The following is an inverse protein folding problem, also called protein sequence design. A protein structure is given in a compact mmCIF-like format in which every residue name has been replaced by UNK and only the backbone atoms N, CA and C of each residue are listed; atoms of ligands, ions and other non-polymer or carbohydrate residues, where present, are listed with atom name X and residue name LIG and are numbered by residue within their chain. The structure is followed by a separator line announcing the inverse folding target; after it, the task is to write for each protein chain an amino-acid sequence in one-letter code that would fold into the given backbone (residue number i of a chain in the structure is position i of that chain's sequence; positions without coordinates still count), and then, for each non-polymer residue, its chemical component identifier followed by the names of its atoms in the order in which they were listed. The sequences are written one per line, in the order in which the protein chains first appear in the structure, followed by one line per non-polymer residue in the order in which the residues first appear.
data_IF_781732489734
#
_entry.id   IF_781732489734
#
_cell.length_a   1.000
_cell.length_b   1.000
_cell.length_c   1.000
_cell.angle_alpha   90.00
_cell.angle_beta   90.00
_cell.angle_gamma   90.00
#
_symmetry.space_group_name_H-M   'P 1'
#
loop_
_entity.id
_entity.type
_entity.pdbx_description
1 polymer ?
#
# COMPACT_ATOMS: atom_id res chain seq x y z
N UNK A 1 10.82 -10.88 -40.69
CA UNK A 1 10.62 -9.94 -39.66
C UNK A 1 10.27 -10.59 -38.65
N UNK A 2 9.96 -12.00 -38.25
CA UNK A 2 9.92 -12.41 -36.81
C UNK A 2 11.76 -12.36 -35.99
N UNK A 3 12.95 -12.84 -36.53
CA UNK A 3 13.62 -12.02 -36.01
C UNK A 3 14.16 -10.97 -35.42
N UNK A 4 13.89 -9.60 -36.07
CA UNK A 4 13.97 -8.73 -35.14
C UNK A 4 13.12 -8.30 -34.54
N UNK A 5 12.12 -9.08 -33.95
CA UNK A 5 11.41 -8.79 -33.22
C UNK A 5 11.24 -9.57 -31.62
N UNK A 6 11.22 -10.78 -32.33
CA UNK A 6 11.98 -12.37 -31.45
C UNK A 6 12.87 -11.96 -30.54
N UNK A 7 14.22 -11.62 -31.09
CA UNK A 7 15.49 -11.44 -30.42
C UNK A 7 15.09 -10.23 -29.00
N UNK A 8 14.94 -9.27 -28.91
CA UNK A 8 14.84 -8.24 -28.20
C UNK A 8 13.80 -9.26 -27.20
N UNK A 9 12.65 -9.84 -27.29
CA UNK A 9 11.91 -10.35 -26.77
C UNK A 9 12.15 -11.22 -25.68
N UNK A 10 13.26 -12.34 -26.49
CA UNK A 10 13.63 -13.19 -25.87
C UNK A 10 14.66 -12.60 -24.82
N UNK A 11 15.86 -11.90 -24.70
CA UNK A 11 16.45 -10.97 -23.85
C UNK A 11 15.84 -10.72 -23.05
N UNK A 12 14.72 -9.52 -23.22
CA UNK A 12 13.80 -9.23 -22.24
C UNK A 12 13.60 -10.11 -21.06
N UNK A 13 12.66 -11.25 -21.84
CA UNK A 13 12.01 -12.17 -20.85
C UNK A 13 12.98 -13.02 -20.35
N UNK A 14 14.50 -13.34 -20.94
CA UNK A 14 15.81 -14.11 -19.93
C UNK A 14 15.94 -12.83 -19.02
N UNK A 15 16.26 -11.59 -18.61
CA UNK A 15 16.79 -10.72 -18.49
C UNK A 15 15.72 -10.41 -16.88
N UNK A 16 14.70 -10.21 -17.31
CA UNK A 16 13.61 -9.95 -16.33
C UNK A 16 13.36 -11.46 -15.19
N UNK A 17 13.64 -12.82 -15.94
CA UNK A 17 13.68 -13.93 -15.23
C UNK A 17 14.95 -13.82 -14.10
N UNK A 18 16.16 -13.46 -14.96
CA UNK A 18 17.02 -13.54 -13.99
C UNK A 18 17.20 -12.86 -12.97
N UNK A 19 16.63 -11.70 -12.93
CA UNK A 19 16.53 -10.55 -11.82
C UNK A 19 15.55 -10.90 -11.02
N UNK A 20 14.90 -11.87 -11.24
CA UNK A 20 13.44 -12.42 -10.88
C UNK A 20 14.21 -13.67 -9.72
N UNK A 21 14.80 -14.79 -10.40
CA UNK A 21 15.69 -15.61 -9.67
C UNK A 21 17.04 -14.81 -9.14
N UNK A 22 17.37 -13.88 -9.24
CA UNK A 22 18.17 -13.30 -8.08
C UNK A 22 18.09 -12.92 -6.82
N UNK A 23 16.93 -12.72 -6.27
CA UNK A 23 16.24 -12.87 -5.24
C UNK A 23 16.02 -14.21 -4.21
N UNK A 24 16.11 -15.39 -5.37
CA UNK A 24 16.14 -16.70 -4.32
C UNK A 24 17.60 -17.48 -4.35
N UNK A 25 17.88 -16.65 -5.61
CA UNK A 25 19.53 -17.44 -5.63
C UNK A 25 20.60 -16.69 -4.56
N UNK A 26 21.29 -17.06 -3.63
CA UNK A 26 22.09 -16.44 -2.58
C UNK A 26 23.31 -16.71 -3.36
N UNK A 27 24.06 -16.44 -4.59
CA UNK A 27 24.81 -16.80 -5.24
C UNK A 27 26.05 -15.07 -5.43
N UNK A 28 27.13 -14.93 -4.93
CA UNK A 28 27.43 -13.60 -4.51
C UNK A 28 27.63 -12.64 -5.74
N UNK A 29 27.87 -13.77 -7.01
CA UNK A 29 27.88 -12.80 -8.52
C UNK A 29 26.56 -12.46 -8.42
N UNK A 30 25.75 -13.20 -8.78
CA UNK A 30 24.69 -13.03 -9.45
C UNK A 30 23.31 -12.28 -8.63
N UNK A 31 23.82 -12.12 -7.37
CA UNK A 31 22.65 -11.07 -6.63
C UNK A 31 23.65 -9.43 -6.80
N UNK A 32 25.34 -9.68 -6.80
CA UNK A 32 25.63 -8.14 -7.58
C UNK A 32 25.54 -7.84 -8.77
N UNK A 33 25.10 -8.75 -9.54
CA UNK A 33 24.68 -8.11 -11.12
C UNK A 33 22.92 -7.87 -10.69
N UNK A 34 22.40 -8.60 -9.93
CA UNK A 34 21.03 -8.01 -10.14
C UNK A 34 20.63 -6.59 -8.96
N UNK A 35 21.37 -6.54 -8.28
CA UNK A 35 21.09 -5.86 -7.27
C UNK A 35 21.67 -4.08 -7.23
N UNK A 36 23.39 -4.68 -8.34
CA UNK A 36 24.10 -3.23 -8.28
C UNK A 36 23.71 -2.93 -10.16
N UNK A 37 24.37 -3.62 -10.79
CA UNK A 37 24.20 -3.61 -12.29
C UNK A 37 22.76 -3.28 -13.01
N UNK A 38 22.03 -4.54 -12.50
CA UNK A 38 21.00 -3.83 -13.04
C UNK A 38 19.87 -2.80 -12.81
N UNK A 39 20.03 -2.88 -11.38
CA UNK A 39 19.70 -1.64 -10.84
C UNK A 39 19.94 -0.35 -11.45
N UNK A 40 21.31 -0.17 -11.89
CA UNK A 40 21.78 1.03 -12.76
C UNK A 40 21.63 1.08 -14.04
N UNK A 41 21.35 0.00 -14.96
CA UNK A 41 20.97 -0.47 -15.66
C UNK A 41 19.29 0.23 -15.87
N UNK A 42 18.56 0.57 -14.87
CA UNK A 42 17.28 0.69 -14.69
C UNK A 42 16.87 2.09 -14.27
N UNK A 43 18.30 2.83 -13.49
CA UNK A 43 18.14 3.76 -13.38
C UNK A 43 18.15 4.87 -14.21
N UNK A 44 19.34 4.25 -15.02
CA UNK A 44 19.51 5.15 -16.48
C UNK A 44 18.90 5.03 -17.77
N UNK A 45 17.64 3.94 -17.40
CA UNK A 45 16.79 3.99 -18.02
C UNK A 45 15.55 4.76 -17.96
N UNK A 46 15.49 4.62 -16.83
CA UNK A 46 13.89 5.27 -15.76
C UNK A 46 14.20 7.11 -15.73
N UNK A 47 15.53 7.19 -15.99
CA UNK A 47 15.78 8.64 -16.38
C UNK A 47 15.57 9.67 -17.70
N UNK A 48 15.75 8.24 -18.63
CA UNK A 48 14.90 9.06 -20.07
C UNK A 48 13.68 9.01 -20.26
N UNK A 49 13.18 7.66 -19.59
CA UNK A 49 11.59 7.37 -18.98
C UNK A 49 10.73 8.82 -18.89
N UNK A 50 11.39 9.01 -17.61
CA UNK A 50 10.79 10.26 -17.26
C UNK A 50 10.41 11.86 -17.83
N UNK A 51 11.94 11.95 -18.80
CA UNK A 51 12.23 13.01 -19.48
C UNK A 51 11.29 13.05 -20.46
N UNK A 52 11.04 11.13 -20.96
CA UNK A 52 9.73 11.36 -22.56
C UNK A 52 8.40 11.24 -21.68
N UNK A 53 8.16 10.88 -20.90
CA UNK A 53 7.42 10.79 -20.05
C UNK A 53 6.84 12.25 -20.05
N UNK A 54 7.58 13.23 -19.18
CA UNK A 54 7.24 14.29 -18.75
C UNK A 54 6.72 15.04 -20.32
N UNK A 55 7.68 14.92 -21.67
CA UNK A 55 7.42 15.82 -22.78
C UNK A 55 6.45 15.34 -23.19
N UNK A 56 6.05 14.23 -23.44
CA UNK A 56 4.88 13.19 -23.61
C UNK A 56 3.69 14.27 -23.27
N UNK A 57 3.59 14.38 -22.27
CA UNK A 57 2.08 14.94 -21.24
C UNK A 57 1.88 16.61 -21.50
N UNK A 58 3.14 16.86 -21.76
CA UNK A 58 3.57 18.45 -22.20
C UNK A 58 2.67 18.80 -23.66
N UNK A 59 3.19 17.97 -24.35
CA UNK A 59 3.03 17.32 -26.20
C UNK A 59 1.24 17.05 -26.10
N UNK A 60 0.72 16.14 -24.98
CA UNK A 60 -0.25 15.84 -25.03
C UNK A 60 -1.84 17.05 -24.49
N UNK A 61 -1.00 17.84 -23.81
CA UNK A 61 -1.84 18.93 -23.12
C UNK A 61 -2.06 19.76 -23.66
N UNK A 62 -0.92 20.51 -24.29
CA UNK A 62 -1.00 21.12 -25.22
C UNK A 62 -1.47 21.38 -26.13
N UNK A 63 -2.00 20.12 -27.35
CA UNK A 63 -2.48 20.28 -28.37
C UNK A 63 -3.71 20.12 -28.11
N UNK A 64 -3.94 19.33 -26.83
CA UNK A 64 -5.66 19.60 -26.35
C UNK A 64 -6.01 20.97 -25.71
N UNK A 65 -5.27 21.46 -25.43
CA UNK A 65 -5.43 23.15 -25.57
C UNK A 65 -5.25 23.97 -26.70
N UNK A 66 -4.50 24.15 -27.77
CA UNK A 66 -4.49 24.48 -29.13
C UNK A 66 -5.58 24.16 -29.82
N UNK A 67 -6.01 22.90 -29.80
CA UNK A 67 -7.51 22.20 -30.26
C UNK A 67 -8.49 22.52 -29.71
N UNK A 68 -8.93 23.11 -28.45
CA UNK A 68 -10.16 23.49 -27.69
C UNK A 68 -10.55 22.66 -27.64
N UNK A 69 -9.95 21.30 -27.55
CA UNK A 69 -11.24 20.09 -26.82
C UNK A 69 -11.64 20.21 -25.62
N UNK A 70 -12.26 19.13 -25.60
CA UNK A 70 -13.56 19.27 -24.24
C UNK A 70 -12.59 18.87 -23.22
N UNK A 71 -12.94 19.90 -21.94
CA UNK A 71 -12.08 20.10 -20.67
C UNK A 71 -10.49 20.25 -20.53
N UNK A 72 -10.29 21.18 -21.92
CA UNK A 72 -8.97 22.22 -22.05
C UNK A 72 -8.56 23.43 -21.20
N UNK A 73 -9.38 23.38 -20.58
CA UNK A 73 -9.32 24.45 -19.13
C UNK A 73 -8.74 23.71 -18.16
N UNK A 74 -8.58 22.30 -17.33
CA UNK A 74 -8.34 21.11 -16.70
C UNK A 74 -6.09 21.05 -17.59
N UNK A 75 -6.44 21.17 -18.73
CA UNK A 75 -5.17 20.79 -19.25
C UNK A 75 -3.90 22.20 -18.99
N UNK A 76 -4.29 23.21 -19.06
CA UNK A 76 -3.94 24.36 -18.24
C UNK A 76 -2.98 24.22 -16.65
N UNK A 77 -4.01 24.15 -16.04
CA UNK A 77 -3.51 23.52 -14.74
C UNK A 77 -2.69 22.02 -14.81
N UNK A 78 -2.36 21.27 -15.51
CA UNK A 78 -1.66 20.25 -15.97
C UNK A 78 -0.05 20.90 -16.69
N UNK A 79 -0.41 21.75 -17.61
CA UNK A 79 0.65 22.19 -17.89
C UNK A 79 1.53 23.15 -16.72
N UNK A 80 0.37 24.12 -15.94
CA UNK A 80 0.82 24.59 -15.34
C UNK A 80 1.83 24.04 -13.79
N UNK A 81 0.93 23.47 -13.54
CA UNK A 81 1.73 22.04 -12.51
C UNK A 81 2.75 21.34 -12.75
N UNK A 82 2.91 21.03 -13.87
CA UNK A 82 4.43 20.34 -13.92
C UNK A 82 5.17 21.54 -14.45
N UNK A 83 4.98 22.83 -14.85
CA UNK A 83 6.39 23.24 -14.95
C UNK A 83 6.81 24.08 -13.15
N UNK A 84 5.86 24.36 -12.81
CA UNK A 84 5.84 24.87 -11.36
C UNK A 84 6.59 23.82 -10.80
N UNK A 85 6.33 22.17 -10.63
CA UNK A 85 7.10 21.57 -10.55
C UNK A 85 8.57 20.89 -10.71
N UNK A 86 9.06 21.40 -12.01
CA UNK A 86 10.14 21.64 -12.65
C UNK A 86 10.78 23.18 -11.93
N UNK A 87 9.92 24.18 -11.65
CA UNK A 87 10.78 25.03 -10.97
C UNK A 87 11.09 25.08 -9.42
N UNK A 88 10.40 24.03 -8.76
CA UNK A 88 10.28 24.07 -7.43
C UNK A 88 11.90 23.01 -7.45
N UNK A 89 11.75 21.68 -8.27
CA UNK A 89 12.77 20.97 -8.09
C UNK A 89 13.85 21.28 -8.70
N UNK A 90 14.27 22.32 -9.43
CA UNK A 90 15.51 22.42 -10.05
C UNK A 90 15.79 23.99 -9.92
N UNK A 91 15.05 24.66 -9.85
CA UNK A 91 15.52 26.05 -9.69
C UNK A 91 15.15 26.75 -8.33
N UNK A 92 14.56 26.76 -7.55
CA UNK A 92 14.12 26.94 -6.36
C UNK A 92 13.99 26.14 -5.06
N UNK A 93 15.26 26.21 -4.35
CA UNK A 93 15.45 25.65 -3.09
C UNK A 93 14.26 25.87 -2.03
N UNK A 94 14.11 27.24 -1.79
CA UNK A 94 13.13 28.06 -0.80
C UNK A 94 13.44 27.67 0.79
N UNK A 95 14.75 27.16 1.16
CA UNK A 95 15.32 27.27 2.36
C UNK A 95 17.18 27.23 1.70
N UNK A 96 17.89 28.53 2.07
CA UNK A 96 18.94 28.48 1.66
C UNK A 96 20.20 27.55 2.53
N UNK A 97 19.75 27.17 3.32
CA UNK A 97 21.10 26.30 4.41
C UNK A 97 20.86 24.88 3.92
N UNK A 98 20.06 24.51 2.66
CA UNK A 98 20.29 23.28 2.42
C UNK A 98 21.04 22.83 1.28
N UNK A 99 21.61 22.40 0.99
CA UNK A 99 22.18 21.69 -0.10
C UNK A 99 21.18 21.43 -1.45
N UNK A 100 21.71 21.44 -2.78
CA UNK A 100 21.19 20.47 -4.02
C UNK A 100 21.47 19.07 -4.14
N UNK A 101 20.49 18.29 -4.29
CA UNK A 101 20.00 17.44 -4.02
C UNK A 101 19.34 16.68 -2.72
N UNK A 102 19.44 17.13 -1.52
CA UNK A 102 18.63 17.18 -0.22
C UNK A 102 17.26 18.16 -0.11
N UNK A 103 17.39 19.28 -1.26
CA UNK A 103 16.32 20.07 -0.54
C UNK A 103 14.71 19.49 -1.12
N UNK A 104 14.71 18.31 -1.78
CA UNK A 104 13.35 17.65 -2.45
C UNK A 104 12.27 16.75 -0.94
N UNK A 105 13.86 17.09 -0.29
CA UNK A 105 13.32 16.02 0.77
C UNK A 105 13.25 16.90 2.37
N UNK A 106 14.02 18.06 2.49
CA UNK A 106 14.67 18.56 3.43
C UNK A 106 13.19 19.53 3.90
N UNK A 107 12.78 20.21 5.56
CA UNK A 107 11.50 20.71 6.00
C UNK A 107 12.48 22.41 5.09
N UNK A 108 11.46 22.99 5.45
CA UNK A 108 11.32 24.41 4.73
C UNK A 108 11.39 24.48 3.46
N UNK A 109 11.78 23.51 2.30
CA UNK A 109 11.67 24.02 1.13
C UNK A 109 10.31 23.93 0.57
N UNK A 110 10.63 24.57 -0.79
CA UNK A 110 9.65 24.64 -1.63
C UNK A 110 8.80 22.84 -1.98
N UNK A 111 9.87 21.92 -2.75
CA UNK A 111 9.35 20.99 -2.82
C UNK A 111 8.48 20.35 -2.09
N UNK A 112 9.36 19.97 -0.80
CA UNK A 112 8.68 19.84 0.28
C UNK A 112 7.14 20.18 0.83
N UNK A 113 7.36 21.24 0.76
CA UNK A 113 5.83 22.19 0.93
C UNK A 113 4.64 21.62 -0.12
N UNK A 114 5.14 21.82 -1.65
CA UNK A 114 4.59 21.25 -2.44
C UNK A 114 3.85 18.82 -2.42
N UNK A 115 5.00 18.43 -1.57
CA UNK A 115 4.63 17.15 -1.38
C UNK A 115 3.92 17.40 -0.45
N UNK A 116 3.68 17.77 0.88
CA UNK A 116 3.09 17.66 1.97
C UNK A 116 1.87 18.60 1.35
N UNK A 117 1.53 19.32 0.99
CA UNK A 117 0.18 20.22 0.86
C UNK A 117 -0.31 19.90 -0.68
N UNK A 118 0.36 19.25 -1.93
CA UNK A 118 -0.42 19.27 -3.22
C UNK A 118 -0.31 17.62 -3.05
N UNK A 119 0.83 16.41 -2.98
CA UNK A 119 0.46 15.42 -3.25
C UNK A 119 0.05 14.73 -2.22
N UNK A 120 0.16 15.02 -0.90
CA UNK A 120 0.53 13.90 0.11
C UNK A 120 -1.41 13.84 0.27
N UNK A 121 -2.20 14.99 0.42
CA UNK A 121 -3.29 14.87 0.59
C UNK A 121 -4.42 14.36 -0.85
N UNK A 122 -3.85 14.73 -1.88
CA UNK A 122 -4.07 14.27 -3.19
C UNK A 122 -4.21 12.59 -3.40
N UNK A 123 -3.02 11.99 -3.13
CA UNK A 123 -2.40 10.80 -2.87
C UNK A 123 -3.48 10.06 -1.42
N UNK A 124 -3.32 10.99 -0.55
CA UNK A 124 -4.74 10.27 0.87
C UNK A 124 -6.20 10.46 -0.19
N UNK A 125 -6.68 11.04 -0.77
CA UNK A 125 -8.01 11.00 -1.18
C UNK A 125 -8.08 9.82 -2.43
N UNK A 126 -7.12 9.99 -2.48
CA UNK A 126 -7.03 8.45 -3.69
C UNK A 126 -7.32 7.53 -3.05
N UNK A 127 -6.58 7.12 -1.86
CA UNK A 127 -6.47 6.10 -0.95
C UNK A 127 -8.06 5.64 0.03
N UNK A 128 -8.26 7.10 0.68
CA UNK A 128 -9.91 7.25 0.90
C UNK A 128 -11.03 6.58 -0.23
N UNK A 129 -10.57 6.78 -1.38
CA UNK A 129 -12.08 6.19 -2.14
C UNK A 129 -11.57 5.22 -2.10
N UNK A 130 -10.51 4.95 -2.67
CA UNK A 130 -10.23 2.93 -2.86
C UNK A 130 -10.68 2.45 -1.67
N UNK A 131 -11.05 2.68 -0.56
CA UNK A 131 -11.07 2.41 0.62
C UNK A 131 -12.16 2.49 1.02
N UNK A 132 -13.31 3.44 0.74
CA UNK A 132 -14.19 3.44 0.55
C UNK A 132 -15.24 2.77 -0.49
N UNK A 133 -13.99 2.49 -1.94
CA UNK A 133 -15.25 1.88 -3.04
C UNK A 133 -14.75 0.21 -2.38
N UNK A 134 -13.53 -0.49 -2.02
CA UNK A 134 -13.03 -1.75 -1.59
C UNK A 134 -13.96 -1.81 -0.20
N UNK A 135 -14.34 -1.18 0.73
CA UNK A 135 -15.38 -1.25 1.93
C UNK A 135 -16.70 -1.85 1.35
N UNK A 136 -17.36 -0.48 0.37
CA UNK A 136 -18.25 -0.75 -0.55
C UNK A 136 -19.46 -2.01 -1.07
N UNK A 137 -17.89 -2.16 -2.32
CA UNK A 137 -17.47 -3.83 -2.76
C UNK A 137 -17.78 -5.03 -1.80
N UNK A 138 -16.82 -5.11 -1.43
CA UNK A 138 -16.62 -6.12 0.23
C UNK A 138 -17.93 -6.21 0.72
N UNK A 139 -18.76 -5.01 1.45
CA UNK A 139 -20.11 -4.91 2.17
C UNK A 139 -21.09 -5.48 0.88
N UNK A 140 -21.33 -5.57 0.02
CA UNK A 140 -22.04 -6.04 -1.25
C UNK A 140 -21.54 -7.47 -1.33
N UNK A 141 -20.19 -8.03 -1.78
CA UNK A 141 -19.85 -9.43 -1.87
C UNK A 141 -20.17 -10.19 -0.92
N UNK A 142 -19.37 -9.35 0.42
CA UNK A 142 -19.76 -10.40 1.92
C UNK A 142 -21.16 -10.15 2.28
N UNK A 143 -22.00 -9.99 1.18
CA UNK A 143 -23.66 -10.16 2.68
C UNK A 143 -23.78 -11.21 3.02
N UNK A 144 -23.64 -10.89 4.73
CA UNK A 144 -22.92 -12.23 5.62
C UNK A 144 -24.05 -13.29 5.79
N UNK A 145 -23.23 -14.23 5.04
CA UNK A 145 -24.21 -15.62 4.70
C UNK A 145 -23.07 -16.71 5.06
N UNK A 146 -21.75 -16.03 5.05
CA UNK A 146 -20.91 -17.91 5.42
C UNK A 146 -19.81 -16.70 6.63
N UNK A 147 -19.21 -18.00 7.30
CA UNK A 147 -18.37 -17.76 8.27
C UNK A 147 -16.85 -17.27 7.85
N UNK A 148 -16.45 -17.55 6.75
CA UNK A 148 -15.48 -16.78 6.23
C UNK A 148 -15.15 -15.66 6.07
N UNK A 149 -16.55 -15.00 5.55
CA UNK A 149 -16.50 -13.23 5.21
C UNK A 149 -16.56 -13.00 6.71
N UNK A 150 -17.02 -13.40 7.80
CA UNK A 150 -17.27 -12.89 8.78
C UNK A 150 -15.78 -12.94 9.20
N UNK A 151 -15.46 -14.06 9.58
CA UNK A 151 -13.57 -14.16 9.54
C UNK A 151 -13.01 -13.08 9.06
N UNK A 152 -12.58 -12.68 7.54
CA UNK A 152 -12.16 -11.67 7.38
C UNK A 152 -12.87 -10.57 7.19
N UNK A 153 -13.46 -10.07 7.54
CA UNK A 153 -14.34 -8.45 7.85
C UNK A 153 -13.91 -8.52 9.37
N UNK A 154 -14.26 -9.38 10.06
CA UNK A 154 -13.23 -9.32 11.75
C UNK A 154 -12.04 -8.85 11.40
N UNK A 155 -11.27 -9.62 10.49
CA UNK A 155 -9.61 -9.47 10.94
C UNK A 155 -9.05 -8.14 10.40
N UNK A 156 -10.25 -7.70 9.29
CA UNK A 156 -9.75 -6.18 8.21
C UNK A 156 -10.17 -4.91 9.45
N UNK A 157 -10.81 -4.69 10.47
CA UNK A 157 -11.48 -4.48 11.28
C UNK A 157 -10.24 -4.39 12.40
N UNK A 158 -9.56 -5.41 12.63
CA UNK A 158 -8.37 -5.28 13.88
C UNK A 158 -7.65 -4.36 13.33
N UNK A 159 -7.09 -5.11 11.75
CA UNK A 159 -5.87 -4.34 11.27
C UNK A 159 -6.16 -2.98 11.34
N UNK A 160 -7.31 -2.42 10.79
CA UNK A 160 -7.09 -0.98 10.67
C UNK A 160 -7.17 -0.57 11.81
N UNK A 161 -7.70 -0.82 13.04
CA UNK A 161 -7.71 -0.41 14.15
C UNK A 161 -6.28 -0.15 14.81
N UNK A 162 -5.72 -1.33 14.73
CA UNK A 162 -4.02 -1.40 14.86
C UNK A 162 -2.88 -0.75 14.09
N UNK A 163 -3.49 -0.30 12.91
CA UNK A 163 -2.82 0.77 12.08
C UNK A 163 -3.03 2.23 12.59
N UNK A 164 -4.45 2.16 13.36
CA UNK A 164 -4.70 3.96 13.59
C UNK A 164 -4.21 4.61 14.74
N UNK A 165 -3.20 5.70 14.66
CA UNK A 165 -2.44 6.07 16.07
C UNK A 165 -3.11 5.87 17.56
N UNK A 166 -4.60 6.10 16.92
CA UNK A 166 -5.48 5.60 18.30
C UNK A 166 -5.55 4.21 18.70
N UNK A 167 -5.08 3.54 17.83
CA UNK A 167 -4.88 2.36 18.57
C UNK A 167 -4.29 1.55 19.44
N UNK A 168 -2.91 2.34 19.40
CA UNK A 168 -2.18 2.26 20.43
C UNK A 168 -2.01 2.86 21.98
N UNK A 169 -3.01 3.83 21.88
CA UNK A 169 -3.73 4.43 23.79
C UNK A 169 -3.74 3.22 24.40
N UNK A 170 -4.93 1.95 23.08
CA UNK A 170 -5.98 1.05 23.40
C UNK A 170 -5.17 -0.08 24.59
N UNK A 171 -5.40 0.34 25.78
CA UNK A 171 -5.19 -0.96 27.25
C UNK A 171 -5.41 -2.24 26.59
N UNK A 172 -4.50 -2.96 26.73
CA UNK A 172 -4.69 -4.78 26.63
C UNK A 172 -5.95 -4.69 27.55
N UNK A 173 -6.26 -4.54 28.90
CA UNK A 173 -6.75 -4.44 29.97
C UNK A 173 -8.54 -4.01 29.16
N UNK A 174 -8.61 -2.91 28.41
CA UNK A 174 -9.71 -2.89 28.29
C UNK A 174 -10.44 -3.56 26.94
N UNK A 175 -8.78 -4.41 26.09
CA UNK A 175 -9.75 -5.33 25.53
C UNK A 175 -10.47 -6.98 26.34
N UNK A 176 -9.62 -7.23 27.02
CA UNK A 176 -9.53 -8.07 28.21
C UNK A 176 -11.19 -7.99 28.67
N UNK A 177 -11.79 -7.30 28.99
CA UNK A 177 -12.96 -6.69 29.31
C UNK A 177 -13.88 -6.95 28.33
N UNK A 178 -13.48 -6.70 27.06
CA UNK A 178 -14.73 -7.08 25.79
C UNK A 178 -14.26 -8.45 25.85
N UNK A 179 -13.65 -9.08 25.81
CA UNK A 179 -13.72 -10.49 25.36
C UNK A 179 -14.27 -11.56 26.47
N UNK A 180 -14.35 -11.00 27.61
CA UNK A 180 -15.12 -11.30 29.02
C UNK A 180 -16.68 -10.83 28.38
N UNK A 181 -17.01 -9.77 28.26
CA UNK A 181 -18.49 -9.55 27.83
C UNK A 181 -18.80 -10.11 26.37
N UNK A 182 -18.39 -10.53 25.36
CA UNK A 182 -18.23 -11.33 24.50
C UNK A 182 -18.12 -12.82 24.67
N UNK A 183 -17.55 -12.93 25.52
CA UNK A 183 -17.77 -14.96 26.52
C UNK A 183 -19.02 -15.18 27.29
N UNK A 184 -19.27 -13.82 28.02
CA UNK A 184 -20.52 -13.81 28.73
C UNK A 184 -21.61 -14.28 27.14
N UNK A 185 -21.66 -13.42 26.35
CA UNK A 185 -22.44 -13.19 25.32
C UNK A 185 -22.86 -14.52 24.57
N UNK A 186 -21.87 -15.14 24.41
CA UNK A 186 -21.69 -16.90 23.79
C UNK A 186 -22.24 -17.76 24.54
N UNK A 187 -21.94 -17.45 25.88
CA UNK A 187 -22.07 -18.51 27.34
C UNK A 187 -23.69 -18.38 27.30
N UNK A 188 -24.27 -17.11 27.27
CA UNK A 188 -25.89 -16.71 27.08
C UNK A 188 -26.73 -17.98 26.14
N UNK A 189 -26.18 -17.63 24.88
CA UNK A 189 -26.57 -18.01 23.28
C UNK A 189 -26.48 -19.58 23.31
N UNK A 190 -25.49 -20.34 24.23
CA UNK A 190 -25.39 -22.03 24.22
C UNK A 190 -26.36 -22.02 25.73
N UNK A 191 -26.36 -21.58 26.46
CA UNK A 191 -27.32 -22.19 28.03
C UNK A 191 -28.30 -21.56 27.91
N UNK A 192 -28.89 -20.33 27.50
CA UNK A 192 -30.28 -19.75 27.62
C UNK A 192 -30.24 -19.73 28.73
N UNK A 193 -29.63 -19.41 29.99
CA UNK A 193 -29.73 -19.34 31.41
C UNK A 193 -29.02 -17.98 32.56
N UNK A 194 -30.10 -16.65 32.70
CA UNK A 194 -29.13 -15.69 33.05
C UNK A 194 -28.20 -16.10 34.05
N UNK A 195 -28.86 -16.74 34.82
CA UNK A 195 -28.10 -17.18 36.38
C UNK A 195 -26.11 -17.44 36.15
N UNK A 196 -26.27 -18.45 34.92
CA UNK A 196 -24.76 -19.08 34.33
C UNK A 196 -24.47 -17.36 33.92
N UNK A 197 -24.83 -16.84 32.82
CA UNK A 197 -24.11 -15.50 32.10
C UNK A 197 -23.63 -14.37 33.11
N UNK A 198 -24.40 -14.45 34.16
CA UNK A 198 -24.14 -13.32 34.99
C UNK A 198 -23.04 -13.84 35.66
N UNK A 199 -23.07 -15.17 36.39
CA UNK A 199 -21.69 -15.79 36.93
C UNK A 199 -20.57 -15.74 36.35
N UNK A 200 -20.70 -15.94 35.29
CA UNK A 200 -19.01 -15.98 33.69
C UNK A 200 -19.00 -14.80 33.76
N UNK A 201 -19.88 -13.44 33.96
CA UNK A 201 -19.06 -12.07 33.18
C UNK A 201 -18.92 -11.52 34.86
N UNK A 202 -19.58 -12.36 35.91
CA UNK A 202 -19.45 -11.61 36.92
C UNK A 202 -17.37 -12.07 37.44
N UNK A 203 -17.68 -13.70 37.58
CA UNK A 203 -16.16 -14.25 37.59
C UNK A 203 -15.11 -13.35 36.93
N UNK A 204 -15.45 -13.47 35.53
CA UNK A 204 -14.66 -12.72 34.26
C UNK A 204 -13.68 -11.35 34.67
N UNK A 205 -15.01 -10.59 35.11
CA UNK A 205 -14.48 -9.00 35.22
C UNK A 205 -13.97 -8.50 36.13
N UNK A 206 -13.95 -9.82 37.52
CA UNK A 206 -13.34 -9.88 38.55
C UNK A 206 -11.67 -10.63 38.53
N UNK A 207 -11.70 -11.60 37.67
CA UNK A 207 -10.53 -12.14 37.50
C UNK A 207 -9.65 -11.18 36.33
N UNK A 208 -9.83 -10.19 35.73
CA UNK A 208 -9.07 -9.32 34.79
C UNK A 208 -9.01 -8.24 36.00
N UNK A 209 -9.46 -7.74 36.74
CA UNK A 209 -9.66 -6.70 37.77
C UNK A 209 -8.44 -6.64 38.87
N UNK A 210 -8.70 -8.18 39.10
CA UNK A 210 -7.33 -8.69 40.13
C UNK A 210 -6.11 -8.89 39.41
N UNK A 211 -6.27 -9.38 38.24
CA UNK A 211 -5.17 -9.61 37.57
C UNK A 211 -4.11 -8.19 36.90
N UNK A 212 -5.06 -7.68 36.70
CA UNK A 212 -4.77 -6.17 36.39
C UNK A 212 -4.07 -5.12 37.75
N UNK A 213 -4.51 -4.97 38.71
CA UNK A 213 -4.23 -5.02 40.36
C UNK A 213 -2.80 -5.32 40.49
N UNK A 214 -2.68 -6.93 39.76
CA UNK A 214 -1.30 -7.63 40.61
C UNK A 214 -0.35 -7.34 39.89
N UNK A 215 -0.24 -6.70 38.36
CA UNK A 215 0.31 -6.69 37.79
C UNK A 215 0.93 -4.85 37.49
N UNK A 216 0.16 -3.60 38.12
CA UNK A 216 -0.24 -2.83 37.95
C UNK A 216 -0.63 -1.85 37.28
N UNK A 217 -1.35 -2.36 36.17
CA UNK A 217 -2.12 -2.03 34.92
C UNK A 217 -1.31 -1.09 33.56
N UNK A 218 0.02 -1.89 33.35
CA UNK A 218 0.45 -1.99 32.23
C UNK A 218 -0.60 -1.84 30.61
N UNK A 219 0.09 -0.99 30.05
CA UNK A 219 -0.75 -0.27 28.72
C UNK A 219 -0.55 -1.66 27.92
N UNK A 220 0.68 -2.11 27.48
CA UNK A 220 0.96 -3.34 26.49
C UNK A 220 0.44 -4.86 27.25
N UNK A 221 0.65 -4.96 28.61
CA UNK A 221 0.60 -6.39 29.03
C UNK A 221 -0.45 -6.83 29.72
N UNK A 222 -1.22 -7.87 29.49
CA UNK A 222 -0.55 -8.99 28.39
C UNK A 222 -0.36 -8.73 27.06
N UNK A 223 1.25 -9.09 26.66
CA UNK A 223 1.02 -8.95 25.32
C UNK A 223 0.29 -9.59 23.83
N UNK A 224 -0.30 -10.64 24.30
CA UNK A 224 -1.74 -10.90 23.68
C UNK A 224 -2.74 -10.61 22.97
N UNK A 225 -2.58 -9.58 24.09
CA UNK A 225 -4.21 -8.69 23.96
C UNK A 225 -4.11 -7.67 23.57
N UNK A 226 -2.78 -6.81 23.21
CA UNK A 226 -2.11 -5.88 22.83
C UNK A 226 -2.42 -5.89 21.59
N UNK A 227 -3.40 -4.69 21.44
CA UNK A 227 -3.52 -4.45 19.42
C UNK A 227 -2.43 -4.63 18.37
N UNK A 228 -1.63 -3.10 18.86
CA UNK A 228 -0.46 -3.35 17.74
C UNK A 228 0.28 -5.06 17.82
N UNK A 229 0.54 -5.85 18.91
CA UNK A 229 1.03 -7.03 18.94
C UNK A 229 0.41 -7.98 17.99
N UNK A 230 -1.13 -8.34 18.23
CA UNK A 230 -1.87 -8.92 17.09
C UNK A 230 -1.74 -8.59 15.57
N UNK A 231 -1.73 -6.94 15.74
CA UNK A 231 -1.41 -6.23 14.38
C UNK A 231 -0.16 -6.45 13.41
N UNK A 232 0.99 -6.36 14.26
CA UNK A 232 1.81 -7.22 14.14
C UNK A 232 1.88 -8.88 13.47
N UNK A 233 1.59 -9.41 14.22
CA UNK A 233 1.47 -10.74 13.48
C UNK A 233 0.95 -11.41 12.48
N UNK A 234 -0.70 -10.61 12.43
CA UNK A 234 -1.65 -10.39 11.31
C UNK A 234 -0.69 -10.33 10.05
N UNK A 235 0.16 -8.94 10.29
CA UNK A 235 1.12 -8.44 9.13
C UNK A 235 2.40 -9.14 8.49
N UNK A 236 3.06 -9.97 9.83
CA UNK A 236 3.78 -10.73 9.25
C UNK A 236 3.64 -11.71 8.65
N UNK A 237 2.44 -12.36 9.21
CA UNK A 237 2.04 -14.18 8.82
C UNK A 237 1.38 -14.17 7.20
N UNK A 238 -0.08 -14.02 7.98
CA UNK A 238 -1.12 -14.07 6.63
C UNK A 238 -1.17 -12.80 5.78
N UNK A 239 -0.85 -11.65 5.77
CA UNK A 239 -0.84 -10.42 5.00
C UNK A 239 0.72 -10.58 4.45
N UNK A 240 1.73 -10.87 4.29
CA UNK A 240 2.89 -10.78 3.73
C UNK A 240 2.73 -12.23 2.84
N UNK A 241 1.92 -13.03 3.15
CA UNK A 241 1.86 -14.08 2.08
C UNK A 241 0.82 -13.74 1.47
N UNK A 242 -0.29 -13.42 1.35
CA UNK A 242 -0.87 -12.62 1.03
C UNK A 242 -0.48 -11.68 -0.29
N UNK A 243 -0.01 -10.87 0.45
CA UNK A 243 0.62 -9.42 -0.60
C UNK A 243 2.34 -10.33 -1.47
N UNK A 244 2.86 -11.08 -1.18
CA UNK A 244 3.73 -11.72 -1.88
C UNK A 244 3.08 -13.14 -3.20
N UNK A 245 1.84 -13.01 -2.90
CA UNK A 245 0.76 -14.10 -3.84
C UNK A 245 0.50 -12.78 -4.75
N UNK A 246 -0.28 -11.81 -4.34
CA UNK A 246 -0.51 -10.95 -5.39
C UNK A 246 0.76 -10.16 -6.21
N UNK A 247 2.21 -10.08 -5.46
CA UNK A 247 3.04 -9.24 -5.77
C UNK A 247 3.52 -10.21 -7.59
N UNK A 248 3.30 -11.73 -7.23
CA UNK A 248 3.77 -12.74 -7.97
C UNK A 248 3.32 -12.29 -8.97
N UNK A 249 1.36 -12.48 -8.86
CA UNK A 249 0.41 -12.10 -9.65
C UNK A 249 0.39 -11.05 -10.77
N UNK A 250 0.99 -9.88 -10.22
CA UNK A 250 0.92 -8.55 -10.59
C UNK A 250 2.36 -8.61 -11.48
N UNK A 251 3.41 -9.22 -10.80
CA UNK A 251 4.66 -9.42 -11.99
C UNK A 251 4.48 -10.38 -13.33
N UNK A 252 3.78 -11.35 -12.96
CA UNK A 252 3.50 -12.63 -13.72
C UNK A 252 2.24 -11.92 -15.06
N UNK A 253 1.46 -11.07 -14.39
CA UNK A 253 0.50 -9.94 -15.62
C UNK A 253 1.29 -9.05 -16.30
N UNK A 254 1.90 -8.62 -15.57
CA UNK A 254 2.96 -7.47 -16.56
C UNK A 254 3.98 -7.88 -17.46
N UNK A 255 4.11 -9.21 -17.04
CA UNK A 255 4.99 -10.08 -17.65
C UNK A 255 4.46 -10.86 -19.07
N UNK A 256 3.14 -10.64 -18.89
CA UNK A 256 2.46 -11.33 -19.32
C UNK A 256 1.92 -10.18 -20.92
N UNK A 257 1.29 -8.84 -20.28
CA UNK A 257 1.37 -8.06 -21.24
C UNK A 257 2.26 -7.83 -21.93
N UNK A 258 3.46 -7.63 -21.51
CA UNK A 258 4.96 -7.26 -22.06
C UNK A 258 4.59 -8.43 -22.89
N UNK A 259 4.93 -9.71 -22.80
CA UNK A 259 5.24 -10.52 -23.92
C UNK A 259 4.01 -10.60 -24.85
N UNK A 260 2.56 -10.09 -24.76
CA UNK A 260 1.46 -9.53 -25.85
C UNK A 260 1.57 -8.53 -26.55
N UNK A 261 2.45 -7.74 -25.83
CA UNK A 261 3.03 -6.02 -26.87
C UNK A 261 4.23 -6.37 -27.51
N UNK A 262 5.30 -7.22 -27.15
CA UNK A 262 6.39 -7.79 -27.84
C UNK A 262 6.05 -8.57 -28.76
N UNK A 263 5.44 -9.41 -28.83
CA UNK A 263 4.98 -10.46 -30.01
C UNK A 263 3.58 -9.98 -30.95
N UNK A 264 2.86 -8.33 -30.63
CA UNK A 264 1.99 -7.37 -31.35
C UNK A 264 0.64 -7.61 -31.64
N UNK A 265 0.31 -8.98 -30.63
CA UNK A 265 -0.88 -9.47 -30.74
C UNK A 265 -1.48 -8.41 -29.80
N UNK A 266 -0.83 -7.53 -29.03
CA UNK A 266 -1.61 -6.15 -28.52
C UNK A 266 -1.16 -5.10 -28.81
N UNK A 267 -1.36 -4.16 -29.85
CA UNK A 267 -0.82 -2.96 -30.22
C UNK A 267 -0.81 -1.65 -28.63
N UNK A 268 0.54 -1.25 -28.69
CA UNK A 268 0.38 -0.49 -27.70
C UNK A 268 -0.68 0.63 -28.09
N UNK A 269 -1.22 1.41 -27.20
CA UNK A 269 -2.00 2.27 -27.07
C UNK A 269 -1.42 3.79 -27.75
N UNK A 270 0.12 3.70 -27.69
CA UNK A 270 0.90 4.45 -28.13
C UNK A 270 1.27 5.05 -29.79
N UNK A 271 0.80 3.38 -30.32
CA UNK A 271 0.79 2.90 -32.09
C UNK A 271 -0.54 3.17 -32.25
N UNK A 272 -0.78 4.22 -33.34
CA UNK A 272 -1.49 4.43 -34.25
C UNK A 272 -0.14 4.35 -35.57
#
# INVERSE_FOLDING_TARGET
MLWKRQIPIIIVSLIGFATLLGWFIDQPTFKSFVDDDATQWFDILAAFAIFLGGLNLLKLQTQKVLSKQKGWQYSLFAIGGLVFAIVAGFFIKGNPDVAWGTHVTAKGTLFKWMFNYMVSPMQATMFALLAFYVASASYRAFRIRNFEATLLLSSGIIIMIGRVPLGSYISSWFIMYLIVLIAGIVINTIFKNKRYTAISVGLGIFGVTAAGISMGWPLDQPAVFYLPYLQEWIYRYPNSAGSRSIMIGIGLGIFGTSIRYILGIERSYIGE
#
